data_IF_600142790660
#
_entry.id   IF_600142790660
#
_cell.length_a   1.000
_cell.length_b   1.000
_cell.length_c   1.000
_cell.angle_alpha   90.00
_cell.angle_beta   90.00
_cell.angle_gamma   90.00
#
_symmetry.space_group_name_H-M   'P 1'
#
loop_
_entity.id
_entity.type
_entity.pdbx_description
1 polymer ?
#
# COMPACT_ATOMS: atom_id res chain seq x y z
N UNK A 1 -3.79 -32.42 -28.61
CA UNK A 1 -3.51 -30.97 -29.17
C UNK A 1 -3.27 -30.38 -27.80
N UNK A 2 -1.82 -29.83 -27.77
CA UNK A 2 -1.76 -28.69 -26.41
C UNK A 2 -2.26 -27.44 -26.48
N UNK A 3 -3.63 -27.06 -26.08
CA UNK A 3 -3.73 -25.69 -25.85
C UNK A 3 -2.54 -24.93 -25.73
N UNK A 4 -2.29 -24.20 -26.93
CA UNK A 4 -1.29 -22.73 -26.21
C UNK A 4 -2.03 -22.19 -25.22
N UNK A 5 -0.98 -21.92 -24.11
CA UNK A 5 -1.49 -20.48 -23.03
C UNK A 5 -1.86 -19.58 -23.96
N UNK A 6 -3.35 -19.14 -23.64
CA UNK A 6 -3.66 -17.72 -23.96
C UNK A 6 -2.70 -16.64 -23.11
N UNK A 7 -1.97 -16.48 -24.30
CA UNK A 7 -1.11 -15.13 -23.81
C UNK A 7 -2.20 -13.76 -22.75
N UNK A 8 -1.55 -13.47 -21.78
CA UNK A 8 -2.59 -12.95 -20.92
C UNK A 8 -3.18 -11.39 -21.77
N UNK A 9 -1.66 -10.72 -22.40
CA UNK A 9 -2.16 -9.51 -23.76
C UNK A 9 -3.35 -9.73 -24.02
N UNK A 10 -3.99 -10.69 -24.47
CA UNK A 10 -4.89 -10.66 -25.51
C UNK A 10 -6.45 -10.58 -24.91
N UNK A 11 -6.70 -10.73 -23.50
CA UNK A 11 -7.73 -10.84 -22.60
C UNK A 11 -7.63 -9.21 -21.74
N UNK A 12 -7.00 -8.09 -22.34
CA UNK A 12 -6.69 -6.81 -21.57
C UNK A 12 -6.94 -6.10 -22.68
N UNK A 13 -7.63 -6.05 -24.02
CA UNK A 13 -8.05 -5.55 -24.45
C UNK A 13 -9.61 -4.68 -24.06
N UNK A 14 -9.79 -4.27 -22.91
CA UNK A 14 -10.28 -3.10 -22.54
C UNK A 14 -10.76 -2.29 -23.40
N UNK A 15 -12.22 -2.14 -23.67
CA UNK A 15 -12.82 -1.07 -24.49
C UNK A 15 -12.73 0.80 -23.51
N UNK A 16 -12.13 -0.01 -22.28
CA UNK A 16 -11.76 1.58 -21.20
C UNK A 16 -10.64 2.23 -21.88
N UNK A 17 -10.57 3.37 -22.12
CA UNK A 17 -9.41 4.21 -22.81
C UNK A 17 -9.04 4.57 -21.66
N UNK A 18 -9.19 5.01 -20.54
CA UNK A 18 -8.52 4.84 -18.88
C UNK A 18 -7.77 3.80 -18.76
N UNK A 19 -7.99 2.52 -19.05
CA UNK A 19 -7.17 1.36 -18.42
C UNK A 19 -6.24 0.67 -19.44
N UNK A 20 -6.54 1.67 -20.69
CA UNK A 20 -5.84 0.98 -21.82
C UNK A 20 -4.35 2.48 -21.84
N UNK A 21 -4.77 3.13 -20.93
CA UNK A 21 -3.50 4.69 -20.73
C UNK A 21 -2.76 4.26 -19.90
N UNK A 22 -3.48 3.76 -18.56
CA UNK A 22 -2.72 3.10 -17.64
C UNK A 22 -1.70 2.34 -18.01
N UNK A 23 -2.11 1.15 -18.85
CA UNK A 23 -1.41 0.04 -18.86
C UNK A 23 -0.04 0.64 -20.35
N UNK A 24 -0.53 1.53 -20.87
CA UNK A 24 0.72 2.11 -21.66
C UNK A 24 1.47 2.62 -20.92
N UNK A 25 1.59 3.59 -19.74
CA UNK A 25 2.04 4.16 -18.71
C UNK A 25 2.90 3.33 -18.03
N UNK A 26 2.47 2.09 -17.38
CA UNK A 26 3.12 0.66 -17.20
C UNK A 26 4.27 0.41 -17.63
N UNK A 27 3.62 0.23 -19.16
CA UNK A 27 4.35 -0.41 -19.87
C UNK A 27 5.62 0.07 -20.36
N UNK A 28 5.49 1.55 -20.47
CA UNK A 28 6.64 2.79 -20.75
C UNK A 28 7.75 2.71 -19.66
N UNK A 29 6.84 2.89 -18.23
CA UNK A 29 7.89 2.45 -17.07
C UNK A 29 8.74 1.32 -16.77
N UNK A 30 8.54 0.19 -17.56
CA UNK A 30 9.07 -0.60 -17.22
C UNK A 30 9.96 -0.96 -18.39
N UNK A 31 9.57 -0.45 -19.36
CA UNK A 31 10.86 -0.44 -20.58
C UNK A 31 12.03 0.41 -19.66
N UNK A 32 11.71 1.80 -19.52
CA UNK A 32 12.44 3.03 -18.94
C UNK A 32 13.33 2.02 -17.47
N UNK A 33 12.73 1.26 -17.06
CA UNK A 33 13.22 0.39 -16.02
C UNK A 33 14.60 -0.77 -16.36
N UNK A 34 14.15 -1.73 -17.34
CA UNK A 34 15.18 -1.77 -18.29
C UNK A 34 16.60 -0.98 -18.83
N UNK A 35 16.39 0.10 -19.14
CA UNK A 35 17.27 0.99 -19.85
C UNK A 35 17.93 1.35 -18.29
N UNK A 36 17.25 1.71 -16.81
CA UNK A 36 18.08 1.74 -16.08
C UNK A 36 19.17 0.99 -15.40
N UNK A 37 18.35 -0.08 -15.27
CA UNK A 37 19.33 -1.51 -15.34
C UNK A 37 20.62 -2.02 -16.35
N UNK A 38 20.20 -1.41 -17.50
CA UNK A 38 21.43 -2.11 -18.58
C UNK A 38 22.30 -1.20 -18.31
N UNK A 39 22.58 0.10 -17.01
CA UNK A 39 23.70 1.20 -16.97
C UNK A 39 24.44 0.92 -15.67
N UNK A 40 23.55 0.14 -14.63
CA UNK A 40 24.14 -0.55 -13.62
C UNK A 40 24.86 -1.68 -13.40
N UNK A 41 25.95 -1.83 -12.73
CA UNK A 41 26.56 -3.44 -12.04
C UNK A 41 25.33 -3.87 -11.74
N UNK A 42 25.32 -5.31 -12.07
CA UNK A 42 24.29 -6.30 -11.80
C UNK A 42 23.40 -6.11 -10.38
N UNK A 43 24.70 -6.34 -9.44
CA UNK A 43 24.14 -6.04 -8.00
C UNK A 43 23.21 -4.97 -7.88
N UNK A 44 23.31 -4.05 -8.22
CA UNK A 44 22.69 -2.71 -8.32
C UNK A 44 21.17 -2.94 -9.32
N UNK A 45 21.32 -3.13 -10.26
CA UNK A 45 20.37 -3.45 -11.18
C UNK A 45 18.83 -4.17 -10.60
N UNK A 46 19.36 -5.32 -9.82
CA UNK A 46 18.42 -5.80 -8.77
C UNK A 46 18.11 -5.29 -8.31
N UNK A 47 18.36 -4.14 -7.41
CA UNK A 47 18.10 -3.04 -6.06
C UNK A 47 16.96 -2.31 -7.02
N UNK A 48 16.70 -1.97 -8.12
CA UNK A 48 16.20 -1.07 -8.50
C UNK A 48 14.83 -1.49 -8.80
N UNK A 49 14.24 -1.74 -7.96
CA UNK A 49 12.85 -2.76 -8.04
C UNK A 49 11.87 -1.12 -8.63
N UNK A 50 11.62 -0.43 -8.67
CA UNK A 50 10.65 0.72 -9.67
C UNK A 50 10.91 1.46 -10.10
N UNK A 51 10.74 2.25 -10.92
CA UNK A 51 10.86 3.33 -11.58
C UNK A 51 9.63 4.44 -11.72
N UNK A 52 9.42 5.51 -11.80
CA UNK A 52 8.60 6.15 -12.24
C UNK A 52 8.91 7.71 -12.57
N UNK A 53 8.30 8.36 -13.55
CA UNK A 53 8.60 9.04 -14.06
C UNK A 53 7.38 10.74 -13.81
N UNK A 54 7.68 11.58 -12.83
CA UNK A 54 6.62 12.54 -12.89
C UNK A 54 6.96 13.64 -12.70
N UNK A 55 6.56 14.54 -13.18
CA UNK A 55 7.06 16.08 -13.42
C UNK A 55 8.61 16.24 -13.55
N UNK A 56 9.09 16.00 -14.94
CA UNK A 56 10.37 16.21 -14.89
C UNK A 56 11.63 15.13 -14.05
N UNK A 57 10.97 14.33 -13.04
CA UNK A 57 11.75 14.06 -11.94
C UNK A 57 11.72 12.40 -12.28
N UNK A 58 13.04 11.56 -12.30
CA UNK A 58 12.83 10.04 -12.16
C UNK A 58 12.92 10.26 -10.66
N UNK A 59 12.06 9.12 -10.11
CA UNK A 59 11.70 8.65 -8.82
C UNK A 59 12.26 6.74 -8.91
N UNK A 60 13.18 6.49 -8.27
CA UNK A 60 13.59 5.07 -8.31
C UNK A 60 13.49 4.71 -7.04
N UNK A 61 12.97 3.51 -6.74
CA UNK A 61 12.33 3.00 -5.58
C UNK A 61 13.30 1.42 -5.43
N UNK A 62 13.79 1.49 -4.00
CA UNK A 62 15.37 0.53 -3.74
C UNK A 62 14.47 -0.09 -2.49
N UNK A 63 14.84 -1.23 -1.48
CA UNK A 63 14.58 -1.90 -0.68
C UNK A 63 15.34 -1.08 0.92
N UNK A 64 16.51 -0.72 0.73
CA UNK A 64 17.79 -0.15 1.65
C UNK A 64 18.03 1.04 1.18
N UNK A 65 18.53 1.78 2.59
CA UNK A 65 19.30 3.17 2.26
C UNK A 65 20.50 2.66 1.76
N UNK A 66 21.80 1.80 1.80
CA UNK A 66 22.65 1.63 1.45
C UNK A 66 22.48 2.23 -0.46
N UNK A 67 21.69 0.86 -0.57
CA UNK A 67 21.25 0.96 -2.10
C UNK A 67 20.50 2.15 -2.66
N UNK A 68 20.11 2.99 -1.95
CA UNK A 68 19.87 4.01 -2.53
C UNK A 68 20.97 5.09 -2.25
N UNK A 69 21.77 5.15 -1.50
CA UNK A 69 23.49 5.74 -1.46
C UNK A 69 23.87 5.68 -2.70
N UNK A 70 24.14 4.48 -3.12
CA UNK A 70 24.86 3.35 -4.41
C UNK A 70 24.17 4.43 -5.56
N UNK A 71 22.89 4.17 -6.08
CA UNK A 71 22.32 4.67 -6.38
C UNK A 71 22.28 6.09 -7.22
N UNK A 72 22.71 6.86 -6.16
CA UNK A 72 22.87 8.40 -6.39
C UNK A 72 24.14 8.66 -7.12
N UNK A 73 25.00 7.72 -6.73
CA UNK A 73 26.20 8.00 -7.32
C UNK A 73 26.33 7.60 -9.23
N UNK A 74 25.19 6.91 -9.45
CA UNK A 74 24.74 6.38 -11.04
C UNK A 74 23.96 7.53 -11.43
N UNK A 75 23.59 8.65 -11.12
CA UNK A 75 22.53 9.19 -11.52
C UNK A 75 22.78 10.38 -12.44
N UNK A 76 23.96 10.40 -13.41
CA UNK A 76 24.06 11.10 -14.57
C UNK A 76 24.15 10.23 -15.39
N UNK A 77 25.02 8.83 -14.87
CA UNK A 77 24.83 7.89 -16.23
C UNK A 77 23.12 7.06 -16.46
N UNK A 78 22.28 7.17 -15.48
CA UNK A 78 21.10 6.84 -15.30
C UNK A 78 20.38 8.14 -15.81
N UNK A 79 20.07 9.15 -16.04
CA UNK A 79 19.86 10.36 -16.37
C UNK A 79 20.23 10.73 -18.05
N UNK A 80 21.46 10.31 -18.60
CA UNK A 80 22.15 10.08 -20.25
C UNK A 80 21.12 8.95 -20.46
N UNK A 81 20.79 7.95 -20.27
CA UNK A 81 20.76 6.66 -20.75
C UNK A 81 19.09 6.69 -20.69
N UNK A 82 18.36 7.01 -20.28
CA UNK A 82 16.67 7.45 -20.12
C UNK A 82 16.37 8.63 -21.35
N UNK A 83 17.58 9.58 -21.28
CA UNK A 83 17.17 10.89 -21.91
C UNK A 83 16.28 10.72 -23.12
N UNK A 84 16.91 9.66 -24.54
CA UNK A 84 16.48 9.56 -25.61
C UNK A 84 15.65 8.70 -25.66
N UNK A 85 14.05 8.17 -24.17
CA UNK A 85 13.19 7.29 -24.48
C UNK A 85 12.34 7.94 -23.14
N UNK A 86 12.60 8.81 -22.61
CA UNK A 86 11.50 9.72 -22.12
C UNK A 86 11.20 10.60 -22.82
N UNK A 87 9.55 10.86 -22.46
CA UNK A 87 8.89 11.42 -23.61
C UNK A 87 9.25 13.40 -23.16
N UNK A 88 9.62 13.27 -21.36
CA UNK A 88 9.33 14.43 -21.53
C UNK A 88 11.35 14.70 -20.84
N UNK A 89 11.66 16.05 -20.88
CA UNK A 89 13.06 16.02 -20.22
C UNK A 89 13.46 15.96 -18.86
N UNK A 90 13.82 14.86 -18.77
CA UNK A 90 14.29 14.22 -16.66
C UNK A 90 15.28 15.09 -16.37
N UNK A 91 15.00 16.40 -15.60
CA UNK A 91 16.41 16.39 -15.30
C UNK A 91 16.55 16.24 -13.60
N UNK A 92 15.99 15.68 -13.39
CA UNK A 92 15.82 15.60 -11.51
C UNK A 92 15.71 13.81 -11.28
N UNK A 93 16.53 13.13 -10.65
CA UNK A 93 16.49 11.86 -9.81
C UNK A 93 16.39 11.85 -8.49
N UNK A 94 15.72 11.27 -7.92
CA UNK A 94 15.51 11.02 -6.60
C UNK A 94 15.42 9.73 -6.13
N UNK A 95 15.72 8.88 -5.08
CA UNK A 95 16.07 7.54 -4.72
C UNK A 95 15.06 7.54 -3.43
N UNK A 96 14.23 6.97 -3.72
CA UNK A 96 13.28 6.22 -2.14
C UNK A 96 13.25 4.78 -2.03
N UNK A 97 13.16 4.90 -0.43
CA UNK A 97 13.66 3.95 -0.04
C UNK A 97 12.01 2.79 0.28
N UNK A 98 11.74 2.03 -0.46
CA UNK A 98 10.62 1.10 0.06
C UNK A 98 10.68 0.92 1.35
N UNK A 99 10.04 1.49 1.72
CA UNK A 99 10.13 0.60 3.03
C UNK A 99 8.94 0.05 3.30
N UNK A 100 9.14 -1.44 3.65
CA UNK A 100 8.14 -2.52 3.71
C UNK A 100 7.24 -1.75 4.77
N UNK A 101 5.84 -1.14 4.45
CA UNK A 101 5.05 -0.92 5.31
C UNK A 101 4.51 -2.62 5.70
N UNK A 102 5.68 -3.15 6.77
CA UNK A 102 5.02 -4.01 7.56
C UNK A 102 3.57 -4.04 7.68
N UNK A 103 2.83 -4.30 6.55
CA UNK A 103 1.18 -4.35 7.14
C UNK A 103 1.01 -4.10 8.17
N UNK A 104 0.36 -2.60 8.81
CA UNK A 104 0.34 -2.76 10.26
C UNK A 104 0.74 -3.77 10.76
N UNK A 105 1.43 -4.05 11.49
CA UNK A 105 1.44 -4.90 12.21
C UNK A 105 0.42 -5.05 12.93
N UNK A 106 -0.44 -6.13 13.27
CA UNK A 106 -1.99 -6.35 13.27
C UNK A 106 -1.52 -5.46 14.61
N UNK A 107 -2.23 -4.59 14.71
CA UNK A 107 -1.61 -3.34 16.05
C UNK A 107 -2.10 -4.53 16.85
N UNK A 108 -1.55 -4.65 17.84
CA UNK A 108 -2.03 -5.67 18.82
C UNK A 108 -3.61 -5.61 18.95
N UNK A 109 -4.55 -5.82 18.62
CA UNK A 109 -6.02 -5.46 18.83
C UNK A 109 -6.43 -5.13 20.13
N UNK A 110 -6.26 -4.02 20.39
CA UNK A 110 -6.74 -3.23 21.79
C UNK A 110 -7.24 -3.55 22.13
N UNK A 111 -6.79 -4.89 23.31
CA UNK A 111 -7.78 -6.41 23.81
C UNK A 111 -8.98 -4.90 24.20
N UNK A 112 -10.22 -4.74 23.95
CA UNK A 112 -11.03 -4.16 24.16
C UNK A 112 -11.27 -4.59 25.68
N UNK A 113 -11.18 -3.21 26.89
CA UNK A 113 -11.05 -3.65 28.19
C UNK A 113 -12.36 -3.77 28.82
N UNK A 114 -13.40 -4.80 28.30
CA UNK A 114 -14.48 -5.02 28.52
C UNK A 114 -14.65 -5.10 29.92
N UNK A 115 -15.91 -4.37 30.74
CA UNK A 115 -16.31 -4.05 31.82
C UNK A 115 -15.99 -5.57 32.72
N UNK A 116 -16.10 -5.52 34.14
CA UNK A 116 -16.28 -6.99 35.04
C UNK A 116 -17.64 -6.82 34.69
N UNK A 117 -18.58 -8.48 34.82
CA UNK A 117 -19.86 -8.75 35.01
C UNK A 117 -20.73 -7.78 35.39
N UNK A 118 -20.29 -7.61 36.75
CA UNK A 118 -20.42 -6.74 37.76
C UNK A 118 -20.86 -5.06 37.36
N UNK A 119 -20.11 -4.76 36.74
CA UNK A 119 -19.99 -3.25 36.36
C UNK A 119 -21.06 -3.22 35.16
N UNK A 120 -21.09 -4.51 34.45
CA UNK A 120 -21.94 -4.56 33.15
C UNK A 120 -23.53 -4.73 34.06
N UNK A 121 -23.61 -5.17 35.24
CA UNK A 121 -24.88 -5.47 35.66
C UNK A 121 -25.36 -4.14 36.71
N UNK A 122 -23.94 -3.01 36.81
CA UNK A 122 -24.31 -2.12 37.36
C UNK A 122 -25.00 -0.76 36.47
N UNK A 123 -24.49 -1.15 35.39
CA UNK A 123 -24.66 -0.19 33.79
C UNK A 123 -26.40 -0.89 34.16
N UNK A 124 -26.65 -1.99 33.99
CA UNK A 124 -28.15 -1.93 33.35
C UNK A 124 -29.05 -1.75 34.81
N UNK A 125 -28.82 -2.07 35.90
CA UNK A 125 -29.68 -1.48 36.75
C UNK A 125 -29.70 0.13 36.88
N UNK A 126 -29.00 1.18 36.62
CA UNK A 126 -28.56 2.28 36.14
C UNK A 126 -29.91 2.87 35.10
N UNK A 127 -29.91 1.73 34.14
CA UNK A 127 -30.54 1.98 33.20
C UNK A 127 -31.70 1.78 33.00
N UNK A 128 -32.30 0.79 34.09
CA UNK A 128 -33.67 0.32 34.84
C UNK A 128 -34.07 2.05 35.45
N UNK A 129 -33.14 2.58 35.99
CA UNK A 129 -34.04 3.60 37.59
C UNK A 129 -33.75 5.26 36.31
N UNK A 130 -33.17 4.90 35.26
CA UNK A 130 -32.89 6.18 34.26
C UNK A 130 -34.47 7.09 34.30
N UNK A 131 -34.06 8.15 34.55
CA UNK A 131 -35.47 8.75 34.40
C UNK A 131 -36.40 9.04 32.82
N UNK A 132 -35.10 9.22 32.20
CA UNK A 132 -35.51 9.28 30.64
C UNK A 132 -35.16 8.10 29.95
N UNK A 133 -36.54 8.16 29.01
CA UNK A 133 -37.30 6.82 28.54
C UNK A 133 -35.76 6.94 27.13
N UNK A 134 -34.84 7.71 26.52
CA UNK A 134 -33.92 7.81 25.65
C UNK A 134 -32.52 7.17 26.31
N UNK A 135 -32.11 7.90 27.34
CA UNK A 135 -30.93 7.66 28.04
C UNK A 135 -31.30 5.42 28.82
N UNK A 136 -32.55 5.13 29.55
CA UNK A 136 -32.94 4.35 29.31
C UNK A 136 -32.14 3.16 28.64
N UNK A 137 -33.35 3.53 27.39
CA UNK A 137 -32.83 2.37 26.01
C UNK A 137 -31.63 2.15 25.60
N UNK A 138 -31.07 3.06 25.83
CA UNK A 138 -29.19 3.74 25.70
C UNK A 138 -28.30 2.58 26.35
N UNK A 139 -29.05 2.96 27.98
CA UNK A 139 -27.87 2.06 28.35
C UNK A 139 -28.21 0.80 28.45
N UNK A 140 -29.41 0.22 28.62
CA UNK A 140 -29.78 -1.33 28.40
C UNK A 140 -29.22 -2.07 27.06
N UNK A 141 -29.08 -1.37 25.76
CA UNK A 141 -28.57 -2.22 24.74
C UNK A 141 -27.03 -1.72 24.89
N UNK A 142 -26.28 -1.03 26.11
CA UNK A 142 -24.92 -0.85 26.00
C UNK A 142 -24.76 -2.13 26.91
N UNK A 143 -25.86 -2.27 27.81
CA UNK A 143 -25.35 -4.04 28.89
C UNK A 143 -25.36 -4.88 28.25
N UNK A 144 -26.43 -5.03 27.14
CA UNK A 144 -26.61 -6.33 26.24
C UNK A 144 -25.40 -6.24 25.37
N UNK A 145 -24.79 -5.29 24.61
CA UNK A 145 -24.02 -5.29 23.88
C UNK A 145 -22.39 -5.56 24.49
N UNK A 146 -22.32 -5.50 25.76
CA UNK A 146 -21.18 -5.48 26.70
C UNK A 146 -20.98 -7.23 27.31
N UNK A 147 -22.51 -7.56 27.61
CA UNK A 147 -22.69 -8.89 28.00
C UNK A 147 -22.24 -10.05 26.84
N UNK A 148 -22.85 -9.68 25.68
CA UNK A 148 -22.66 -10.27 24.25
C UNK A 148 -20.80 -10.48 24.44
N UNK A 149 -20.28 -9.57 24.32
CA UNK A 149 -18.38 -9.33 24.09
C UNK A 149 -18.03 -10.05 25.20
N UNK A 150 -18.09 -10.18 26.51
CA UNK A 150 -18.22 -10.90 27.19
C UNK A 150 -17.98 -12.32 27.32
N UNK A 151 -18.96 -12.80 26.95
CA UNK A 151 -19.38 -14.06 26.93
C UNK A 151 -18.53 -14.88 25.14
N UNK A 152 -18.53 -13.99 24.27
CA UNK A 152 -17.43 -14.13 23.14
C UNK A 152 -16.30 -14.43 23.18
N UNK A 153 -15.94 -13.76 24.60
CA UNK A 153 -14.26 -14.01 25.13
C UNK A 153 -13.70 -15.29 25.79
N UNK A 154 -14.32 -16.17 25.53
CA UNK A 154 -14.26 -17.28 26.11
C UNK A 154 -13.91 -18.40 25.26
#
# INVERSE_FOLDING_TARGET
>A
MAKKPVTFKSTLAFPNRAIAHFYSRIEQQRQILQYIRAVLPEALAKQARYCVINDKKLLIYTDSAAWASQLRFYSKAILAAIAPIARESVTIMQVKILTEQKSPDKQPVRKVNIPSPEKIEIIRKQGLNAPDDHLKQALLKLSATLRRLSGDAG
#
